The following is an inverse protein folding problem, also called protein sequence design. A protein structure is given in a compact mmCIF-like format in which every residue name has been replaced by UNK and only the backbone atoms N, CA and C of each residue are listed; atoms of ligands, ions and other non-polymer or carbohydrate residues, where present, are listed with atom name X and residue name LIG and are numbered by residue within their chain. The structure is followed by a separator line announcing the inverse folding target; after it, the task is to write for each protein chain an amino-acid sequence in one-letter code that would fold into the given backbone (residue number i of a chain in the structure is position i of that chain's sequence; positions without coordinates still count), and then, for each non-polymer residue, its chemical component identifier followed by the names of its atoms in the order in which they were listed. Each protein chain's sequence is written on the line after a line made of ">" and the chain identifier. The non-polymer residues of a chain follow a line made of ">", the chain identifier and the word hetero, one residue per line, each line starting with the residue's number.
data_IF_724801215322
#
_entry.id   IF_724801215322
#
_cell.length_a   1.000
_cell.length_b   1.000
_cell.length_c   1.000
_cell.angle_alpha   90.00
_cell.angle_beta   90.00
_cell.angle_gamma   90.00
#
_symmetry.space_group_name_H-M   'P 1'
#
loop_
_entity.id
_entity.type
_entity.pdbx_description
1 polymer ?
#
# COMPACT_ATOMS: atom_id res chain seq x y z
N UNK A 1 -36.55 20.82 -3.33
CA UNK A 1 -37.12 19.70 -3.85
C UNK A 1 -37.08 18.82 -2.59
N UNK A 2 -37.31 18.66 -2.21
CA UNK A 2 -37.67 17.36 -0.91
C UNK A 2 -38.04 16.10 -1.60
N UNK A 3 -37.16 14.80 -2.33
CA UNK A 3 -37.53 13.68 -3.04
C UNK A 3 -38.01 13.01 -2.49
N UNK A 4 -39.66 12.74 -1.40
CA UNK A 4 -39.45 12.35 -0.37
C UNK A 4 -40.30 10.62 -0.96
N UNK A 5 -39.44 9.77 -0.99
CA UNK A 5 -39.73 8.46 -1.00
C UNK A 5 -38.85 7.74 0.19
N UNK A 6 -40.38 7.06 0.71
CA UNK A 6 -40.11 6.10 1.98
C UNK A 6 -39.98 5.05 1.54
N UNK A 7 -38.29 4.52 1.83
CA UNK A 7 -37.60 3.30 1.48
C UNK A 7 -38.39 1.98 2.15
N UNK A 8 -39.23 2.01 2.86
CA UNK A 8 -39.69 0.92 3.85
C UNK A 8 -40.42 1.26 4.87
N UNK A 9 -41.60 0.76 4.30
CA UNK A 9 -42.78 0.85 5.32
C UNK A 9 -43.30 -0.55 6.19
N UNK A 10 -43.29 -0.94 7.17
CA UNK A 10 -43.44 -1.85 8.30
C UNK A 10 -45.14 -2.12 8.27
N UNK A 11 -45.57 -2.81 8.27
CA UNK A 11 -47.19 -3.04 8.34
C UNK A 11 -47.75 -3.32 9.97
N UNK A 12 -48.39 -2.48 10.70
CA UNK A 12 -48.63 -2.67 12.25
C UNK A 12 -48.70 -4.16 12.58
N UNK A 13 -49.59 -4.90 11.72
CA UNK A 13 -49.72 -6.13 11.94
C UNK A 13 -48.34 -7.18 11.59
N UNK A 14 -47.49 -6.76 11.33
CA UNK A 14 -46.51 -7.43 11.38
C UNK A 14 -45.18 -7.25 12.24
N UNK A 15 -45.79 -6.72 12.94
CA UNK A 15 -45.33 -6.39 14.42
C UNK A 15 -45.41 -7.28 15.62
N UNK A 16 -44.62 -8.00 15.99
CA UNK A 16 -44.73 -9.23 16.88
C UNK A 16 -44.24 -8.98 18.55
N UNK A 17 -42.72 -7.83 18.39
CA UNK A 17 -42.81 -7.15 20.13
C UNK A 17 -41.98 -5.77 19.63
N UNK A 18 -42.18 -5.18 20.77
CA UNK A 18 -41.80 -3.90 20.47
C UNK A 18 -40.81 -3.82 22.03
N UNK A 19 -39.59 -3.86 22.67
CA UNK A 19 -39.23 -3.67 23.63
C UNK A 19 -38.81 -2.40 23.72
N UNK A 20 -39.15 -1.66 24.57
CA UNK A 20 -38.44 -0.62 25.16
C UNK A 20 -37.75 -0.78 26.48
N UNK A 21 -36.50 0.06 26.55
CA UNK A 21 -35.60 -0.21 27.47
C UNK A 21 -35.65 1.21 28.53
N UNK A 22 -36.61 0.89 29.44
CA UNK A 22 -36.70 2.78 30.29
C UNK A 22 -35.97 2.28 31.72
N UNK A 23 -34.78 2.98 31.70
CA UNK A 23 -34.59 3.35 33.41
C UNK A 23 -35.47 3.54 34.37
N UNK A 24 -35.83 2.44 35.16
CA UNK A 24 -35.74 3.48 36.34
C UNK A 24 -35.57 2.19 37.93
N UNK A 25 -34.56 2.42 38.62
CA UNK A 25 -35.18 1.58 40.14
C UNK A 25 -35.00 2.86 41.26
N UNK A 26 -35.58 2.62 42.23
CA UNK A 26 -35.17 1.66 43.35
C UNK A 26 -36.24 0.95 44.23
N UNK A 27 -36.10 -0.31 45.17
CA UNK A 27 -35.76 -0.36 46.61
C UNK A 27 -35.78 -1.63 47.14
N UNK A 28 -34.62 -1.91 48.17
CA UNK A 28 -33.96 -2.77 49.13
C UNK A 28 -34.22 -4.59 49.20
N UNK A 29 -33.32 -4.33 49.60
CA UNK A 29 -32.45 -5.83 50.27
C UNK A 29 -33.55 -6.79 51.36
N UNK A 30 -32.85 -8.05 51.86
CA UNK A 30 -31.75 -8.17 51.72
C UNK A 30 -31.83 -10.36 51.65
N UNK A 31 -30.28 -10.44 51.36
CA UNK A 31 -29.74 -11.44 52.01
C UNK A 31 -28.59 -12.73 51.24
N UNK A 32 -27.50 -12.44 51.29
CA UNK A 32 -26.39 -13.48 51.83
C UNK A 32 -25.98 -14.18 50.62
N UNK A 33 -24.45 -14.29 50.35
CA UNK A 33 -23.47 -15.26 50.48
C UNK A 33 -23.29 -15.41 49.31
N UNK A 34 -21.85 -15.26 47.99
CA UNK A 34 -20.81 -15.94 48.05
C UNK A 34 -19.67 -14.63 47.06
N UNK A 35 -18.53 -14.85 47.38
CA UNK A 35 -17.02 -14.76 47.21
C UNK A 35 -16.81 -14.02 45.59
N UNK A 36 -16.15 -12.75 45.93
CA UNK A 36 -15.87 -11.64 44.96
C UNK A 36 -14.74 -12.27 44.11
N UNK A 37 -14.63 -12.63 43.00
CA UNK A 37 -13.92 -12.83 41.90
C UNK A 37 -14.22 -11.87 40.86
N UNK A 38 -13.94 -10.63 40.84
CA UNK A 38 -14.27 -9.89 40.08
C UNK A 38 -13.11 -9.97 38.43
N UNK A 39 -13.15 -10.79 37.70
CA UNK A 39 -12.34 -10.77 35.98
C UNK A 39 -12.51 -9.14 35.31
N UNK A 40 -11.95 -8.21 35.67
CA UNK A 40 -11.28 -7.30 34.55
C UNK A 40 -11.20 -7.35 33.46
N UNK A 41 -12.37 -7.22 32.65
CA UNK A 41 -11.98 -7.24 31.00
C UNK A 41 -11.64 -5.67 30.64
N UNK A 42 -10.24 -6.03 30.95
CA UNK A 42 -9.49 -4.52 29.77
C UNK A 42 -9.73 -5.04 28.72
N UNK A 43 -9.42 -4.09 27.53
CA UNK A 43 -9.91 -4.68 25.83
C UNK A 43 -8.57 -5.02 25.58
N UNK A 44 -8.47 -6.51 25.05
CA UNK A 44 -7.65 -7.63 24.91
C UNK A 44 -7.12 -6.53 23.72
N UNK A 45 -5.92 -6.81 23.79
CA UNK A 45 -4.99 -6.22 22.18
C UNK A 45 -5.04 -7.48 21.32
N UNK A 46 -5.61 -7.13 20.05
CA UNK A 46 -5.58 -8.25 19.19
C UNK A 46 -4.14 -8.72 18.48
N UNK A 47 -3.60 -9.40 19.21
CA UNK A 47 -2.04 -9.92 18.59
C UNK A 47 -2.13 -10.09 17.24
N UNK A 48 -1.12 -9.73 16.26
CA UNK A 48 -1.12 -9.63 15.01
C UNK A 48 -0.39 -10.86 14.72
N UNK A 49 -0.81 -11.56 14.00
CA UNK A 49 0.00 -12.47 13.53
C UNK A 49 1.35 -11.97 12.72
N UNK A 50 2.34 -12.83 12.78
CA UNK A 50 3.47 -12.40 11.59
C UNK A 50 2.66 -11.94 10.33
N UNK A 51 3.06 -10.70 10.15
CA UNK A 51 2.14 -10.21 8.83
C UNK A 51 2.92 -10.22 7.73
N UNK A 52 2.11 -10.70 6.60
CA UNK A 52 2.52 -10.66 5.21
C UNK A 52 3.68 -9.50 4.59
N UNK A 53 3.23 -8.58 5.87
CA UNK A 53 3.96 -7.44 5.48
C UNK A 53 4.26 -6.74 6.60
N UNK A 54 5.57 -5.80 7.35
CA UNK A 54 6.06 -5.61 8.58
C UNK A 54 5.18 -4.08 9.06
N UNK A 55 4.91 -3.99 10.66
CA UNK A 55 4.21 -2.93 11.06
C UNK A 55 5.11 -2.30 12.08
N UNK A 56 5.26 -1.36 12.27
CA UNK A 56 5.53 -1.11 13.55
C UNK A 56 5.02 -1.08 14.68
N UNK A 57 5.49 -1.90 15.93
CA UNK A 57 4.56 -2.74 17.02
C UNK A 57 4.70 -1.41 17.75
N UNK A 58 5.82 -0.26 18.24
CA UNK A 58 5.81 1.27 18.66
C UNK A 58 6.22 2.64 18.45
N UNK A 59 5.85 3.08 18.96
CA UNK A 59 6.22 4.50 17.87
C UNK A 59 7.53 4.75 18.43
N UNK A 60 7.90 5.04 17.72
CA UNK A 60 9.84 5.23 17.47
C UNK A 60 10.28 6.66 17.76
N UNK A 61 11.37 6.81 18.35
CA UNK A 61 11.12 8.56 17.94
C UNK A 61 11.40 8.78 16.41
N UNK A 62 11.27 10.37 16.07
CA UNK A 62 11.17 10.79 14.29
C UNK A 62 12.95 10.88 13.98
N UNK A 63 12.96 10.56 13.39
CA UNK A 63 14.19 10.65 12.52
C UNK A 63 14.46 11.54 11.43
N UNK A 64 16.07 12.01 11.20
CA UNK A 64 16.21 12.51 10.54
C UNK A 64 16.27 12.33 8.82
N UNK A 65 15.58 12.76 7.66
CA UNK A 65 15.36 12.23 6.69
C UNK A 65 16.36 11.78 5.82
N UNK A 66 18.15 12.38 6.29
CA UNK A 66 19.11 11.27 5.48
C UNK A 66 19.63 10.13 6.23
N UNK A 67 18.71 9.92 7.31
CA UNK A 67 19.32 8.32 8.25
C UNK A 67 18.42 7.52 7.74
N UNK A 68 17.14 8.21 7.62
CA UNK A 68 15.94 7.40 6.66
C UNK A 68 16.14 7.02 5.46
N UNK A 69 16.79 7.79 4.49
CA UNK A 69 17.15 7.52 3.21
C UNK A 69 18.19 6.46 3.60
N UNK A 70 19.10 6.86 4.02
CA UNK A 70 20.36 5.53 4.49
C UNK A 70 19.92 4.33 4.49
N UNK A 71 18.73 4.48 5.02
CA UNK A 71 18.40 2.99 6.02
C UNK A 71 17.17 2.05 5.16
N UNK A 72 16.73 2.68 4.60
CA UNK A 72 15.07 2.80 3.73
C UNK A 72 15.49 2.91 2.18
N UNK A 73 16.46 3.21 1.65
CA UNK A 73 16.67 3.70 -0.14
C UNK A 73 16.92 1.72 -0.15
N UNK A 74 17.56 1.03 0.11
CA UNK A 74 17.47 0.05 -0.04
C UNK A 74 16.50 -0.74 -0.51
N UNK A 75 15.43 -0.66 0.18
CA UNK A 75 14.27 -1.36 -0.10
C UNK A 75 13.52 -0.53 -1.01
N UNK A 76 13.57 0.77 -1.69
CA UNK A 76 13.14 1.00 -2.92
C UNK A 76 13.92 0.89 -3.79
N UNK A 77 12.82 0.66 -4.37
CA UNK A 77 13.34 -0.10 -6.34
C UNK A 77 12.65 0.70 -7.27
N UNK A 78 13.35 0.40 -8.51
CA UNK A 78 12.85 1.02 -9.50
C UNK A 78 12.20 -0.09 -10.61
N UNK A 79 10.85 -0.13 -10.96
CA UNK A 79 10.33 -1.07 -11.47
C UNK A 79 10.32 -1.02 -13.41
N UNK A 80 11.19 -1.56 -13.94
CA UNK A 80 10.92 -1.14 -15.47
C UNK A 80 10.15 -2.01 -16.56
N UNK A 81 9.22 -1.69 -17.36
CA UNK A 81 8.62 -2.51 -18.53
C UNK A 81 9.02 -2.00 -20.07
N UNK A 82 9.12 -2.51 -20.77
CA UNK A 82 9.14 -2.20 -21.87
C UNK A 82 8.42 -0.47 -22.64
N UNK A 83 7.13 -0.68 -21.78
CA UNK A 83 6.42 0.94 -22.26
C UNK A 83 6.91 1.90 -21.18
N UNK A 84 7.54 1.53 -20.16
CA UNK A 84 7.85 2.56 -18.76
C UNK A 84 8.48 2.33 -17.85
N UNK A 85 9.07 3.31 -17.10
CA UNK A 85 9.58 3.15 -15.92
C UNK A 85 8.47 3.87 -14.28
N UNK A 86 9.14 3.19 -13.29
CA UNK A 86 8.50 3.61 -12.07
C UNK A 86 9.12 3.26 -10.94
N UNK A 87 8.63 3.53 -9.63
CA UNK A 87 9.32 3.18 -8.47
C UNK A 87 8.54 1.89 -7.71
N UNK A 88 9.05 1.61 -6.94
CA UNK A 88 8.63 0.30 -5.82
C UNK A 88 8.67 0.22 -4.40
N UNK A 89 8.49 -0.47 -3.71
CA UNK A 89 8.87 -0.49 -2.31
C UNK A 89 8.65 -1.83 -1.93
N UNK A 90 9.57 -2.83 -1.31
CA UNK A 90 9.69 -4.41 -1.29
C UNK A 90 8.84 -4.55 0.57
N UNK A 91 7.97 -5.08 1.12
CA UNK A 91 7.44 -5.02 2.16
C UNK A 91 7.70 -6.18 2.88
N UNK A 92 8.33 -7.32 2.28
CA UNK A 92 9.03 -8.44 3.51
C UNK A 92 10.52 -8.84 2.64
N UNK A 93 10.86 -9.91 3.28
CA UNK A 93 12.54 -10.44 3.16
C UNK A 93 12.07 -11.58 1.81
N UNK A 94 11.35 -11.78 1.88
CA UNK A 94 11.03 -12.86 0.37
C UNK A 94 10.88 -11.65 -0.88
N UNK A 95 10.82 -11.38 -0.75
CA UNK A 95 11.02 -10.11 -2.66
C UNK A 95 9.25 -9.41 -2.94
N UNK A 96 8.33 -9.74 -1.99
CA UNK A 96 7.21 -8.93 -2.23
C UNK A 96 7.16 -7.86 -2.11
N UNK A 97 6.75 -7.21 -3.62
CA UNK A 97 6.93 -4.81 -3.80
C UNK A 97 5.57 -4.55 -4.01
N UNK A 98 5.19 -3.52 -3.39
CA UNK A 98 4.31 -2.44 -4.41
C UNK A 98 4.47 -1.99 -5.24
N UNK A 99 4.07 -1.23 -6.46
CA UNK A 99 4.23 -0.63 -7.12
C UNK A 99 2.47 -0.14 -7.59
N UNK A 100 2.60 0.87 -8.75
CA UNK A 100 1.19 1.39 -9.57
C UNK A 100 0.95 0.45 -9.83
N UNK A 101 -0.64 0.05 -10.59
CA UNK A 101 -0.75 -0.76 -11.68
C UNK A 101 -0.50 -0.26 -13.10
N UNK A 102 -0.74 1.27 -13.27
CA UNK A 102 -0.25 1.73 -14.40
C UNK A 102 0.91 1.93 -14.82
N UNK A 103 2.32 1.55 -14.01
CA UNK A 103 3.52 1.11 -14.32
C UNK A 103 3.46 0.10 -15.01
N UNK A 104 3.19 -0.67 -14.72
CA UNK A 104 3.10 -2.38 -15.31
C UNK A 104 1.81 -2.61 -16.45
N UNK A 105 0.97 -1.55 -16.38
CA UNK A 105 -0.29 -1.75 -17.42
C UNK A 105 -0.43 -2.39 -18.78
N UNK A 106 -0.24 -3.60 -19.12
CA UNK A 106 -0.56 -4.15 -20.66
C UNK A 106 0.88 -4.68 -20.70
N UNK A 107 1.62 -4.79 -19.65
CA UNK A 107 3.63 -5.09 -19.63
C UNK A 107 3.09 -6.89 -19.22
N UNK A 108 3.85 -7.64 -19.39
CA UNK A 108 4.31 -9.15 -18.55
C UNK A 108 5.71 -9.45 -18.78
N UNK A 109 6.34 -8.40 -19.60
CA UNK A 109 8.06 -8.06 -19.47
C UNK A 109 8.27 -7.43 -18.16
N UNK A 110 8.70 -7.67 -16.74
CA UNK A 110 8.60 -6.37 -16.18
C UNK A 110 10.13 -6.80 -15.11
N UNK A 111 10.87 -5.99 -15.40
CA UNK A 111 12.39 -6.03 -14.16
C UNK A 111 11.79 -5.10 -13.18
N UNK A 112 12.90 -5.40 -12.18
CA UNK A 112 12.98 -4.52 -10.68
C UNK A 112 14.49 -4.46 -10.64
N UNK A 113 15.14 -3.38 -10.82
CA UNK A 113 16.21 -2.65 -10.42
C UNK A 113 16.16 -2.64 -8.59
N UNK A 114 16.94 -3.21 -7.82
CA UNK A 114 17.09 -3.23 -6.85
C UNK A 114 19.26 -2.41 -6.52
N UNK A 115 19.27 -1.73 -5.80
CA UNK A 115 20.67 -0.86 -5.15
C UNK A 115 21.05 -1.57 -4.15
N UNK A 116 22.05 -2.17 -3.27
CA UNK A 116 22.11 -2.92 -2.45
C UNK A 116 23.56 -2.26 -1.99
N UNK A 117 23.58 -1.70 -0.59
CA UNK A 117 24.83 -1.19 -0.37
C UNK A 117 25.62 -2.06 -0.21
N UNK A 118 26.84 -1.96 -0.89
CA UNK A 118 28.33 -3.31 -0.51
C UNK A 118 29.16 -2.53 -0.44
N UNK A 119 29.54 -2.63 1.10
CA UNK A 119 31.37 -2.19 1.30
C UNK A 119 31.18 -0.97 1.00
N UNK A 120 30.01 -0.35 1.16
CA UNK A 120 30.20 1.46 0.99
C UNK A 120 29.92 2.04 -0.38
N UNK A 121 29.70 1.42 -1.22
CA UNK A 121 28.95 1.72 -2.03
C UNK A 121 27.62 0.97 -3.01
N UNK A 122 26.78 1.44 -3.68
CA UNK A 122 25.38 1.33 -4.12
C UNK A 122 25.53 0.57 -5.43
N UNK A 123 25.62 -0.93 -5.25
CA UNK A 123 25.75 -1.88 -6.44
C UNK A 123 24.44 -2.05 -7.04
N UNK A 124 23.91 -1.72 -8.40
CA UNK A 124 22.28 -1.98 -9.10
C UNK A 124 22.36 -3.40 -9.29
N UNK A 125 21.55 -3.83 -8.92
CA UNK A 125 21.04 -5.62 -9.39
C UNK A 125 20.41 -5.61 -10.06
N UNK A 126 19.78 -6.38 -11.50
CA UNK A 126 18.57 -5.94 -12.03
C UNK A 126 17.90 -7.55 -12.26
N UNK A 127 16.78 -7.74 -11.47
CA UNK A 127 16.06 -8.77 -11.38
C UNK A 127 15.30 -9.44 -12.50
N UNK A 128 15.18 -10.24 -13.62
CA UNK A 128 14.33 -10.02 -14.80
C UNK A 128 13.22 -11.36 -14.64
N UNK A 129 13.49 -12.47 -13.42
CA UNK A 129 12.23 -13.29 -12.98
C UNK A 129 11.48 -12.19 -11.96
N UNK A 130 10.05 -11.74 -12.25
CA UNK A 130 9.13 -10.99 -11.77
C UNK A 130 8.15 -11.29 -12.08
N UNK A 131 7.25 -12.00 -11.39
CA UNK A 131 5.97 -12.01 -10.96
C UNK A 131 4.37 -11.09 -10.57
N UNK A 132 3.84 -10.92 -11.20
CA UNK A 132 2.98 -10.03 -10.74
C UNK A 132 2.08 -11.24 -10.19
N UNK A 133 1.87 -10.84 -8.68
CA UNK A 133 1.04 -11.67 -7.74
C UNK A 133 -0.67 -11.22 -7.82
N UNK A 134 -0.80 -9.55 -7.31
CA UNK A 134 -2.15 -9.49 -7.44
C UNK A 134 -2.02 -8.01 -7.93
N UNK A 135 -3.63 -7.44 -8.46
CA UNK A 135 -3.44 -6.51 -9.10
C UNK A 135 -5.10 -5.69 -8.92
N UNK A 136 -4.75 -4.27 -7.99
CA UNK A 136 -5.88 -3.59 -7.99
C UNK A 136 -6.54 -2.64 -8.79
N UNK A 137 -7.08 -2.44 -9.89
CA UNK A 137 -6.79 -1.34 -11.58
C UNK A 137 -7.41 -0.23 -10.64
N UNK A 138 -8.53 -0.28 -9.95
CA UNK A 138 -9.54 0.76 -9.32
C UNK A 138 -8.62 2.08 -8.31
N UNK A 139 -7.57 1.29 -6.87
CA UNK A 139 -7.19 1.48 -6.49
C UNK A 139 -5.20 2.18 -6.88
N UNK A 140 -5.17 1.92 -8.46
CA UNK A 140 -4.19 1.94 -8.72
C UNK A 140 -2.71 1.14 -8.24
N UNK A 141 -2.95 -0.15 -7.92
CA UNK A 141 -2.00 -1.04 -7.19
C UNK A 141 -1.45 -2.33 -7.65
N UNK A 142 -0.63 -2.82 -7.49
CA UNK A 142 -0.04 -3.52 -7.97
C UNK A 142 0.96 -4.64 -7.14
N UNK A 143 1.06 -6.15 -6.59
CA UNK A 143 1.65 -6.76 -5.95
C UNK A 143 2.44 -7.16 -7.00
N UNK A 144 3.73 -7.13 -6.65
CA UNK A 144 4.98 -8.19 -7.33
C UNK A 144 5.96 -9.23 -6.94
N UNK A 145 6.47 -9.90 -6.87
CA UNK A 145 7.43 -10.36 -6.21
C UNK A 145 8.76 -10.85 -7.34
N UNK A 146 9.65 -10.85 -6.32
CA UNK A 146 10.95 -11.45 -7.46
C UNK A 146 11.16 -12.52 -7.04
N UNK A 147 10.99 -13.57 -8.20
CA UNK A 147 11.08 -14.95 -7.98
C UNK A 147 12.91 -15.59 -8.42
N UNK A 148 13.83 -15.06 -8.42
CA UNK A 148 14.97 -15.13 -8.92
C UNK A 148 16.09 -16.58 -8.19
N UNK A 149 16.30 -17.30 -8.61
CA UNK A 149 16.33 -18.54 -7.38
C UNK A 149 17.96 -17.92 -6.60
N UNK A 150 18.73 -17.08 -7.13
CA UNK A 150 19.88 -16.14 -6.30
C UNK A 150 19.70 -15.18 -5.55
N UNK A 151 18.43 -14.68 -5.51
CA UNK A 151 17.86 -13.63 -5.12
C UNK A 151 18.36 -13.49 -3.54
N UNK A 152 19.45 -12.70 -2.76
CA UNK A 152 19.23 -12.21 -1.60
C UNK A 152 18.46 -11.78 -0.88
N UNK A 153 18.19 -12.09 0.67
CA UNK A 153 17.45 -11.81 1.52
C UNK A 153 16.86 -10.25 1.30
N UNK A 154 15.63 -9.89 1.10
CA UNK A 154 15.73 -8.23 0.66
C UNK A 154 15.49 -7.24 2.28
N UNK A 155 15.89 -6.20 1.69
CA UNK A 155 15.59 -5.07 2.54
C UNK A 155 14.05 -4.47 2.58
N UNK A 156 13.38 -4.59 3.56
CA UNK A 156 12.12 -4.13 3.14
C UNK A 156 11.49 -2.80 4.05
N UNK A 157 10.38 -2.32 3.72
CA UNK A 157 9.90 -1.15 4.72
C UNK A 157 8.74 -1.58 5.50
N UNK A 158 8.45 -0.72 6.77
CA UNK A 158 7.07 -0.93 7.45
C UNK A 158 5.71 -0.47 6.86
N UNK A 159 5.13 -0.73 6.67
CA UNK A 159 3.69 -0.28 6.54
C UNK A 159 3.12 0.65 7.65
N UNK A 160 2.92 1.84 7.70
CA UNK A 160 2.23 2.21 8.72
C UNK A 160 0.96 2.57 8.55
N UNK A 161 0.15 3.57 9.52
CA UNK A 161 -1.35 3.62 9.77
C UNK A 161 -1.59 5.25 9.15
N UNK A 162 -3.01 5.09 8.85
CA UNK A 162 -3.59 6.68 8.95
C UNK A 162 -3.28 7.24 10.24
N UNK A 163 -3.71 7.00 11.03
CA UNK A 163 -3.98 7.16 12.43
C UNK A 163 -2.50 7.36 13.07
N UNK A 164 -1.19 7.15 12.12
CA UNK A 164 0.19 7.70 12.09
C UNK A 164 0.42 9.19 11.79
N UNK A 165 -0.07 9.76 10.71
CA UNK A 165 -0.26 10.84 10.42
C UNK A 165 -0.71 11.75 10.50
N UNK A 166 -0.70 13.19 10.75
CA UNK A 166 -1.43 14.10 10.35
C UNK A 166 -1.36 15.36 9.85
N UNK A 167 -2.76 16.39 9.26
CA UNK A 167 -2.42 17.37 8.27
C UNK A 167 -1.02 18.23 8.62
N UNK A 168 0.11 18.63 7.90
CA UNK A 168 1.17 19.81 8.75
C UNK A 168 2.33 18.52 9.10
N UNK A 169 2.20 17.51 9.15
CA UNK A 169 3.25 16.44 9.55
C UNK A 169 4.10 16.25 8.55
N UNK A 170 5.44 16.30 8.97
CA UNK A 170 6.11 16.07 7.81
C UNK A 170 6.19 14.66 6.83
N UNK A 171 6.60 14.77 5.25
CA UNK A 171 6.84 13.58 4.57
C UNK A 171 7.75 13.59 3.87
N UNK A 172 8.19 12.26 3.69
CA UNK A 172 9.22 12.19 2.20
C UNK A 172 9.15 11.10 1.46
N UNK A 173 9.49 11.18 -0.11
CA UNK A 173 8.87 10.69 -0.77
C UNK A 173 10.67 9.64 -1.40
N UNK A 174 10.99 8.57 -1.32
CA UNK A 174 11.68 8.26 -2.54
C UNK A 174 11.86 7.63 -3.65
N UNK A 175 12.39 7.66 -4.75
CA UNK A 175 12.07 7.20 -5.88
C UNK A 175 13.32 7.19 -6.85
N UNK A 176 13.00 6.80 -8.07
CA UNK A 176 14.31 6.49 -8.97
C UNK A 176 13.12 7.52 -10.38
N UNK A 177 13.35 8.79 -10.20
CA UNK A 177 13.02 9.68 -11.89
C UNK A 177 13.88 9.76 -12.31
N UNK A 178 13.37 9.52 -14.07
CA UNK A 178 13.84 9.22 -15.12
C UNK A 178 15.33 8.57 -14.95
N UNK A 179 15.53 7.50 -14.15
CA UNK A 179 16.74 6.32 -13.99
C UNK A 179 17.78 7.47 -13.16
N UNK A 180 17.55 8.46 -12.80
CA UNK A 180 18.55 9.23 -11.92
C UNK A 180 18.51 8.37 -10.34
N UNK A 181 19.41 7.98 -10.01
CA UNK A 181 19.30 7.08 -8.53
C UNK A 181 19.11 8.02 -7.40
N UNK A 182 18.06 7.31 -6.87
CA UNK A 182 17.34 7.63 -5.46
C UNK A 182 17.30 9.34 -5.12
N UNK A 183 16.46 9.86 -5.97
CA UNK A 183 15.75 10.76 -6.02
C UNK A 183 14.75 10.98 -4.68
N UNK A 184 14.94 11.93 -3.62
CA UNK A 184 14.44 12.43 -2.39
C UNK A 184 13.80 13.88 -2.14
N UNK A 185 12.55 13.83 -2.23
CA UNK A 185 11.59 14.72 -2.09
C UNK A 185 11.02 14.77 -0.67
N UNK A 186 10.74 16.15 0.03
CA UNK A 186 10.33 16.08 1.51
C UNK A 186 9.69 17.15 0.86
N UNK A 187 8.43 17.29 2.03
CA UNK A 187 7.14 18.05 1.72
C UNK A 187 6.29 18.04 3.47
N UNK A 188 5.46 18.36 3.36
CA UNK A 188 4.03 17.81 4.82
C UNK A 188 3.07 17.47 3.90
N UNK A 189 2.26 16.79 4.33
CA UNK A 189 0.90 16.73 4.11
C UNK A 189 0.06 17.77 4.15
N UNK A 190 -0.77 17.92 2.88
CA UNK A 190 -1.99 18.45 3.39
C UNK A 190 -3.38 18.54 3.22
N UNK A 191 -3.38 17.41 3.16
CA UNK A 191 -4.76 16.75 3.34
C UNK A 191 -4.72 15.29 3.23
N UNK A 192 -5.68 14.60 3.95
CA UNK A 192 -5.71 13.06 3.95
C UNK A 192 -6.67 12.82 3.01
N UNK A 193 -7.63 13.65 2.77
CA UNK A 193 -9.13 13.18 2.21
C UNK A 193 -9.10 14.16 0.67
N UNK A 194 -8.34 14.18 -0.47
CA UNK A 194 -8.70 14.48 -1.69
C UNK A 194 -9.44 13.33 -2.37
N UNK A 195 -10.51 13.80 -2.78
CA UNK A 195 -11.35 13.27 -3.65
C UNK A 195 -10.97 13.83 -4.97
N UNK A 196 -10.44 12.33 -5.91
CA UNK A 196 -10.65 12.76 -7.66
C UNK A 196 -11.01 11.62 -8.13
N UNK A 197 -11.83 11.88 -8.64
CA UNK A 197 -12.60 10.55 -9.71
C UNK A 197 -13.16 9.79 -8.87
N UNK A 198 -13.63 10.36 -7.85
CA UNK A 198 -14.38 8.81 -6.47
C UNK A 198 -13.31 8.05 -5.82
N UNK A 199 -12.15 8.48 -5.89
CA UNK A 199 -10.82 7.91 -5.18
C UNK A 199 -10.28 8.98 -3.73
N UNK A 200 -10.14 8.56 -3.19
CA UNK A 200 -9.14 8.97 -2.16
C UNK A 200 -7.76 9.17 -2.11
N UNK A 201 -7.34 10.16 -1.72
CA UNK A 201 -5.79 10.34 -2.09
C UNK A 201 -5.51 11.50 -0.82
N UNK A 202 -4.01 10.96 -0.54
CA UNK A 202 -3.38 12.00 0.36
C UNK A 202 -2.55 12.70 -0.50
N UNK A 203 -2.86 14.19 0.00
CA UNK A 203 -2.22 15.80 -0.88
C UNK A 203 -1.18 15.94 -0.24
N UNK A 204 -0.33 16.13 -0.79
CA UNK A 204 1.29 15.99 -0.35
C UNK A 204 1.81 17.62 -1.42
N UNK A 205 3.16 18.33 -0.22
CA UNK A 205 4.04 19.50 -0.77
C UNK A 205 5.39 18.67 -1.65
N UNK A 206 5.52 17.54 -0.91
CA UNK A 206 6.70 16.81 -1.59
C UNK A 206 6.40 16.64 -2.72
N UNK A 207 7.58 16.81 -3.68
CA UNK A 207 7.58 17.11 -5.37
C UNK A 207 7.51 15.58 -6.02
N UNK A 208 6.62 15.55 -6.55
CA UNK A 208 5.95 14.03 -6.91
C UNK A 208 6.37 14.23 -8.48
N UNK A 209 7.48 13.54 -9.26
CA UNK A 209 7.35 13.51 -10.81
C UNK A 209 7.56 12.33 -11.66
N UNK A 210 7.13 12.20 -12.28
CA UNK A 210 7.68 11.24 -13.38
C UNK A 210 8.29 9.49 -13.21
N UNK A 211 8.63 8.98 -12.86
CA UNK A 211 9.40 8.07 -12.59
C UNK A 211 9.49 7.90 -10.57
N UNK A 212 8.51 8.12 -9.90
CA UNK A 212 8.37 8.25 -8.58
C UNK A 212 7.52 7.61 -8.63
N UNK A 213 6.07 7.57 -9.33
CA UNK A 213 4.78 6.99 -9.28
C UNK A 213 5.64 5.35 -8.83
N UNK A 214 4.67 4.75 -7.86
CA UNK A 214 4.57 3.75 -7.63
C UNK A 214 5.32 3.28 -6.17
N UNK A 215 6.62 4.66 -6.13
CA UNK A 215 7.15 4.65 -4.95
C UNK A 215 6.65 4.87 -3.33
N UNK A 216 7.43 4.67 -2.64
CA UNK A 216 6.92 4.92 -0.86
C UNK A 216 6.50 6.48 -0.86
N UNK A 217 5.59 6.86 0.19
CA UNK A 217 5.71 8.27 0.75
C UNK A 217 5.83 7.54 1.96
N UNK A 218 6.57 8.36 3.11
CA UNK A 218 7.10 7.96 4.39
C UNK A 218 7.01 9.01 5.43
N UNK A 219 6.50 8.68 6.35
CA UNK A 219 6.79 10.01 7.96
C UNK A 219 8.15 9.77 8.39
N UNK A 220 8.40 10.88 9.78
CA UNK A 220 9.73 10.32 9.87
C UNK A 220 10.06 9.95 10.65
N UNK A 221 8.72 8.89 11.20
CA UNK A 221 9.22 7.03 11.92
C UNK A 221 9.86 6.41 10.66
N UNK A 222 9.93 6.62 9.69
CA UNK A 222 10.14 5.53 8.42
C UNK A 222 9.06 4.89 8.35
N UNK A 223 8.33 5.11 8.42
CA UNK A 223 6.85 4.21 7.72
C UNK A 223 6.32 4.72 6.48
N UNK A 224 5.71 3.46 5.69
CA UNK A 224 5.09 4.10 4.61
C UNK A 224 3.62 4.63 5.04
N UNK A 225 3.48 6.01 4.78
CA UNK A 225 2.09 6.11 4.80
C UNK A 225 1.26 6.67 3.70
N UNK A 226 2.05 6.05 2.45
CA UNK A 226 1.17 6.02 1.55
C UNK A 226 2.26 5.40 -0.17
N UNK A 227 1.45 5.42 -0.84
CA UNK A 227 1.78 5.11 -2.08
C UNK A 227 1.59 6.18 -3.49
N UNK A 228 3.07 7.21 -3.97
CA UNK A 228 3.21 8.22 -4.30
C UNK A 228 2.37 8.32 -5.75
N UNK A 229 1.74 8.57 -6.36
CA UNK A 229 0.98 8.11 -7.65
C UNK A 229 0.64 9.18 -9.10
N UNK A 230 0.11 10.40 -9.00
CA UNK A 230 0.24 11.60 -9.51
C UNK A 230 0.73 12.63 -9.21
N UNK A 231 0.85 13.35 -9.71
CA UNK A 231 0.70 14.96 -9.90
C UNK A 231 -0.23 15.91 -10.62
N UNK A 232 -1.14 16.48 -10.28
CA UNK A 232 -1.45 17.58 -11.41
C UNK A 232 -0.75 18.77 -11.74
N UNK A 233 -0.73 18.20 -13.08
CA UNK A 233 0.75 19.42 -13.84
C UNK A 233 -0.06 20.92 -14.43
N UNK A 234 -1.36 21.36 -13.67
CA UNK A 234 -1.48 22.67 -14.18
C UNK A 234 -1.14 23.57 -12.78
N UNK A 235 -0.55 22.69 -11.18
CA UNK A 235 -0.69 23.71 -10.07
C UNK A 235 0.97 22.88 -9.18
N UNK A 236 1.48 24.00 -8.67
CA UNK A 236 3.13 23.65 -7.96
C UNK A 236 2.53 23.25 -6.98
N UNK A 237 3.39 22.21 -6.19
CA UNK A 237 3.29 21.77 -4.84
C UNK A 237 1.67 20.55 -4.98
N UNK A 238 1.33 20.41 -5.81
CA UNK A 238 -0.03 19.13 -5.68
C UNK A 238 0.26 17.74 -6.29
N UNK A 239 1.16 16.99 -5.01
CA UNK A 239 1.49 15.67 -5.29
C UNK A 239 0.72 14.97 -4.59
N UNK A 240 0.31 13.83 -5.28
CA UNK A 240 -1.06 13.05 -5.04
C UNK A 240 -0.49 11.25 -4.83
N UNK A 241 -0.57 11.10 -3.34
CA UNK A 241 -0.32 9.57 -3.14
C UNK A 241 -2.03 9.19 -2.75
N UNK A 242 -1.65 7.40 -2.58
CA UNK A 242 -2.97 6.45 -2.23
C UNK A 242 -2.64 6.21 -0.54
N UNK A 243 -3.66 6.25 -0.09
CA UNK A 243 -3.43 6.05 1.50
C UNK A 243 -2.95 4.73 1.77
N UNK A 244 -2.36 4.84 2.79
CA UNK A 244 -1.56 3.08 3.10
C UNK A 244 -2.92 2.26 3.56
N UNK A 245 -3.87 3.17 4.64
CA UNK A 245 -5.49 1.99 4.22
C UNK A 245 -5.67 1.51 2.86
N UNK A 246 -5.79 2.11 1.65
CA UNK A 246 -5.84 1.33 0.61
C UNK A 246 -4.85 0.27 -0.03
N UNK A 247 -3.45 0.60 0.93
CA UNK A 247 -2.32 -0.59 0.53
C UNK A 247 -2.46 -1.86 1.47
N UNK A 248 -2.95 -1.55 2.75
CA UNK A 248 -3.47 -2.70 3.60
C UNK A 248 -4.38 -3.03 3.66
N UNK A 249 -5.46 -2.88 3.21
CA UNK A 249 -6.58 -3.25 3.05
C UNK A 249 -6.59 -4.23 1.29
N UNK A 250 -5.49 -4.11 0.20
CA UNK A 250 -4.97 -4.45 -0.58
C UNK A 250 -4.33 -5.97 -0.65
N UNK A 251 -3.53 -5.90 0.06
CA UNK A 251 -2.08 -6.38 0.69
C UNK A 251 -3.31 -7.64 1.75
N UNK A 252 -4.09 -7.41 2.36
CA UNK A 252 -4.90 -8.29 3.57
C UNK A 252 -5.74 -9.35 3.04
N UNK A 253 -6.34 -8.55 1.72
CA UNK A 253 -7.04 -8.94 0.43
C UNK A 253 -6.46 -9.41 -0.82
N UNK A 254 -5.12 -9.77 -0.82
CA UNK A 254 -4.55 -10.40 -2.06
C UNK A 254 -4.86 -11.01 -2.70
N UNK A 255 -5.93 -12.19 -2.26
CA UNK A 255 -6.43 -13.18 -2.83
C UNK A 255 -7.11 -13.09 -3.63
N UNK A 256 -8.35 -11.89 -3.08
CA UNK A 256 -9.02 -11.45 -4.00
C UNK A 256 -8.89 -10.69 -5.06
N UNK A 257 -7.18 -10.01 -5.26
CA UNK A 257 -7.04 -9.49 -6.36
C UNK A 257 -6.06 -10.00 -7.43
N UNK A 258 -5.99 -11.81 -6.94
CA UNK A 258 -5.14 -12.88 -7.46
C UNK A 258 -4.80 -12.41 -8.67
N UNK A 259 -3.73 -12.57 -9.28
CA UNK A 259 -3.47 -12.17 -10.61
C UNK A 259 -3.69 -13.57 -11.56
N UNK A 260 -4.09 -13.64 -12.39
CA UNK A 260 -4.43 -14.65 -13.31
C UNK A 260 -4.75 -14.10 -14.94
N UNK A 261 -3.41 -15.07 -15.55
CA UNK A 261 -3.80 -14.97 -17.24
C UNK A 261 -4.99 -15.39 -17.69
N UNK A 262 -5.28 -16.67 -17.08
CA UNK A 262 -6.71 -17.27 -17.19
C UNK A 262 -8.30 -16.87 -16.44
N UNK A 263 -7.88 -15.27 -15.91
CA UNK A 263 -9.14 -14.78 -15.40
C UNK A 263 -10.13 -13.91 -16.22
N UNK A 264 -10.81 -14.83 -16.44
CA UNK A 264 -12.03 -13.90 -17.36
C UNK A 264 -12.69 -12.74 -17.24
N UNK A 265 -12.14 -12.32 -15.87
CA UNK A 265 -12.43 -11.12 -15.51
C UNK A 265 -11.38 -10.24 -15.55
N UNK A 266 -10.16 -10.46 -15.93
CA UNK A 266 -9.36 -9.29 -16.57
C UNK A 266 -9.51 -9.00 -17.55
N UNK A 267 -10.07 -7.21 -17.71
CA UNK A 267 -9.95 -7.13 -18.86
C UNK A 267 -9.23 -6.57 -19.59
N UNK A 268 -7.68 -7.33 -19.34
CA UNK A 268 -6.80 -7.40 -20.24
C UNK A 268 -6.03 -9.36 -20.54
N UNK A 269 -6.32 -9.25 -21.22
CA UNK A 269 -6.00 -10.86 -21.99
C UNK A 269 -4.41 -10.82 -22.20
N UNK A 270 -3.21 -10.71 -20.98
CA UNK A 270 -2.20 -10.63 -21.26
C UNK A 270 -1.56 -11.87 -22.40
N UNK A 271 -0.98 -11.76 -23.60
CA UNK A 271 -0.61 -12.68 -24.57
C UNK A 271 0.49 -12.66 -24.30
N UNK A 272 1.28 -13.87 -24.20
CA UNK A 272 2.93 -14.56 -23.80
C UNK A 272 3.79 -13.63 -25.58
N UNK A 273 4.48 -12.92 -24.97
CA UNK A 273 5.39 -11.83 -26.18
C UNK A 273 5.67 -13.30 -27.35
N UNK A 274 5.37 -12.59 -28.55
CA UNK A 274 5.96 -13.70 -29.59
C UNK A 274 7.61 -14.10 -29.26
N UNK A 275 7.67 -15.71 -28.82
CA UNK A 275 9.11 -15.90 -29.43
C UNK A 275 9.60 -15.91 -30.20
N UNK A 276 11.10 -14.91 -30.29
CA UNK A 276 11.87 -14.97 -31.34
C UNK A 276 12.11 -16.55 -31.58
N UNK A 277 11.40 -16.61 -33.44
CA UNK A 277 11.69 -18.25 -34.34
C UNK A 277 13.75 -17.52 -34.02
N UNK A 278 14.09 -18.80 -33.93
CA UNK A 278 15.82 -18.80 -34.03
C UNK A 278 15.66 -19.16 -35.66
N UNK A 279 15.93 -17.82 -36.52
CA UNK A 279 16.67 -18.09 -37.50
C UNK A 279 17.75 -19.33 -37.52
N UNK A 280 17.24 -20.95 -37.42
CA UNK A 280 17.89 -21.83 -37.61
C UNK A 280 18.89 -21.53 -39.29
N UNK A 281 19.98 -20.49 -39.32
CA UNK A 281 20.95 -20.84 -40.02
C UNK A 281 20.82 -21.97 -40.75
N UNK A 282 20.14 -22.54 -41.54
CA UNK A 282 20.16 -24.09 -42.17
C UNK A 282 21.75 -23.75 -43.26
N UNK A 283 22.57 -24.01 -43.02
CA UNK A 283 24.08 -24.17 -44.48
C UNK A 283 23.45 -24.59 -45.14
N UNK A 284 23.35 -23.70 -47.07
CA UNK A 284 23.93 -24.02 -47.60
C UNK A 284 24.21 -22.81 -48.52
#
# INVERSE_FOLDING_TARGET
>A
MDVGYTVFVVPRNQVTKISKTDEAEPATKPTKTAKSTTSTNAPQPTASSPGFYATNARPGAEKNVRDLVNQLGEAVVQVRTPGGLGSGFIINEDGFLITNFHVIEGETQISVEVYHQRSGQLERKTYKQVRIVAINKFEDLALLRIEEKDAPKFKFVNVGSADALQVGERVFAIGSPLGLERTVTEGILSTKTRQIAGELYLQTTAQINPGNSGGPLFNLLGEVVGVTNMKITFGEGLGFAIPVEAVRFFLDHRDAYAYSNDNPSNPYRYLEPPSRTRHTTADE
#
